data_IF_402128008694
#
_entry.id   IF_402128008694
#
_cell.length_a   1.000
_cell.length_b   1.000
_cell.length_c   1.000
_cell.angle_alpha   90.00
_cell.angle_beta   90.00
_cell.angle_gamma   90.00
#
_symmetry.space_group_name_H-M   'P 1'
#
loop_
_entity.id
_entity.type
_entity.pdbx_description
1 polymer ?
#
# COMPACT_ATOMS: atom_id res chain seq x y z
N UNK A 1 -28.84 -35.28 50.77
CA UNK A 1 -27.58 -35.83 49.92
C UNK A 1 -27.06 -35.18 48.45
N UNK A 2 -25.91 -34.52 48.51
CA UNK A 2 -24.82 -35.15 48.12
C UNK A 2 -23.48 -35.03 48.55
N UNK A 3 -22.72 -35.96 48.45
CA UNK A 3 -21.43 -36.04 49.37
C UNK A 3 -20.52 -35.43 48.60
N UNK A 4 -19.57 -34.85 48.91
CA UNK A 4 -17.89 -34.10 48.16
C UNK A 4 -16.93 -34.95 48.94
N UNK A 5 -15.99 -35.87 48.32
CA UNK A 5 -14.96 -36.33 48.64
C UNK A 5 -13.82 -35.04 48.41
N UNK A 6 -12.79 -34.92 49.19
CA UNK A 6 -11.86 -34.37 49.42
C UNK A 6 -10.71 -34.24 48.19
N UNK A 7 -9.23 -33.26 48.24
CA UNK A 7 -8.64 -33.35 47.22
C UNK A 7 -7.42 -33.68 48.06
N UNK A 8 -6.41 -34.17 47.21
CA UNK A 8 -5.16 -34.58 47.48
C UNK A 8 -4.08 -33.72 48.24
N UNK A 9 -2.99 -34.33 48.84
CA UNK A 9 -2.12 -33.60 49.76
C UNK A 9 -0.84 -33.36 49.55
N UNK A 10 -0.09 -32.64 49.95
CA UNK A 10 1.21 -31.71 50.48
C UNK A 10 2.25 -32.13 49.93
N UNK A 11 3.76 -31.62 49.44
CA UNK A 11 4.63 -31.73 49.13
C UNK A 11 5.49 -32.26 50.03
N UNK A 12 6.73 -33.27 50.42
CA UNK A 12 7.42 -33.49 51.60
C UNK A 12 8.72 -33.26 51.23
N UNK A 13 10.00 -33.04 51.85
CA UNK A 13 10.72 -31.96 51.88
C UNK A 13 12.36 -33.12 51.30
N UNK A 14 13.57 -32.15 50.59
CA UNK A 14 14.55 -32.85 50.01
C UNK A 14 15.22 -33.23 51.28
N UNK A 15 16.50 -33.87 51.07
CA UNK A 15 17.45 -34.11 51.96
C UNK A 15 18.60 -34.34 50.95
N UNK A 16 19.93 -32.64 51.28
CA UNK A 16 21.22 -33.01 51.27
C UNK A 16 21.82 -33.12 52.61
N UNK A 17 22.52 -34.42 52.06
CA UNK A 17 24.28 -33.88 52.67
C UNK A 17 25.42 -34.18 51.81
N UNK A 18 26.27 -33.93 51.68
CA UNK A 18 27.72 -33.63 50.98
C UNK A 18 28.72 -35.01 51.65
N UNK A 19 30.07 -34.86 51.49
CA UNK A 19 30.54 -34.84 50.17
C UNK A 19 32.27 -35.85 49.85
N UNK A 20 32.48 -36.35 48.54
CA UNK A 20 33.46 -36.63 48.19
C UNK A 20 33.59 -36.31 47.11
N UNK A 21 34.59 -35.58 46.40
CA UNK A 21 35.38 -35.75 45.19
C UNK A 21 34.96 -36.97 44.33
N UNK A 22 35.14 -36.25 43.00
CA UNK A 22 35.53 -36.95 41.73
C UNK A 22 35.19 -35.88 40.68
N UNK A 23 36.26 -36.20 39.79
CA UNK A 23 36.55 -35.35 38.34
C UNK A 23 35.29 -35.09 37.33
N UNK A 24 35.46 -33.66 37.13
CA UNK A 24 35.30 -33.13 36.06
C UNK A 24 34.97 -33.87 34.72
N UNK A 25 33.75 -34.01 34.82
CA UNK A 25 32.99 -34.99 33.29
C UNK A 25 33.32 -33.72 32.26
N UNK A 26 33.83 -33.71 31.16
CA UNK A 26 33.46 -32.98 29.64
C UNK A 26 32.31 -33.00 29.41
N UNK A 27 31.83 -31.77 28.81
CA UNK A 27 30.16 -31.59 28.05
C UNK A 27 30.48 -32.59 27.34
N UNK A 28 29.00 -33.02 27.44
CA UNK A 28 28.15 -34.14 26.73
C UNK A 28 28.23 -33.37 25.07
N UNK A 29 28.67 -34.14 24.21
CA UNK A 29 28.78 -34.30 22.79
C UNK A 29 27.29 -34.01 22.04
N UNK A 30 26.73 -34.55 22.93
CA UNK A 30 25.04 -34.51 22.16
C UNK A 30 24.82 -33.12 22.14
N UNK A 31 24.88 -32.20 23.51
CA UNK A 31 24.41 -31.03 23.86
C UNK A 31 25.06 -30.14 23.17
N UNK A 32 26.38 -30.15 22.67
CA UNK A 32 26.71 -29.11 21.66
C UNK A 32 26.66 -29.38 20.48
N UNK A 33 26.20 -30.58 20.01
CA UNK A 33 25.74 -31.05 18.67
C UNK A 33 24.19 -30.41 18.39
N UNK A 34 22.97 -30.35 19.53
CA UNK A 34 21.99 -30.26 19.64
C UNK A 34 21.68 -28.94 19.09
N UNK A 35 22.70 -27.90 20.31
CA UNK A 35 22.92 -25.85 19.93
C UNK A 35 23.28 -25.56 18.81
N UNK A 36 23.92 -26.48 18.41
CA UNK A 36 24.77 -26.02 17.02
C UNK A 36 24.11 -26.07 15.81
N UNK A 37 23.38 -27.08 15.62
CA UNK A 37 22.08 -27.72 14.89
C UNK A 37 20.60 -26.81 14.98
N UNK A 38 20.53 -26.13 16.43
CA UNK A 38 19.23 -25.63 16.55
C UNK A 38 19.68 -24.21 16.28
N UNK A 39 20.93 -23.24 16.87
CA UNK A 39 21.56 -22.26 16.18
C UNK A 39 21.83 -22.00 14.67
N UNK A 40 22.04 -23.30 13.63
CA UNK A 40 22.24 -23.37 12.52
C UNK A 40 20.57 -22.82 11.77
N UNK A 41 19.53 -24.11 12.17
CA UNK A 41 18.31 -23.80 11.84
C UNK A 41 17.31 -22.11 12.69
N UNK A 42 17.55 -21.63 13.74
CA UNK A 42 17.24 -20.23 13.61
C UNK A 42 17.73 -19.30 12.89
N UNK A 43 19.19 -19.50 12.32
CA UNK A 43 19.62 -18.26 11.54
C UNK A 43 19.01 -18.60 10.03
N UNK A 44 18.34 -19.87 9.56
CA UNK A 44 18.15 -19.94 8.51
C UNK A 44 16.62 -19.42 8.05
N UNK A 45 15.79 -19.12 9.36
CA UNK A 45 14.15 -18.65 9.55
C UNK A 45 14.39 -16.65 9.33
N UNK A 46 15.39 -16.28 9.60
CA UNK A 46 15.39 -14.92 10.18
C UNK A 46 16.01 -14.34 8.66
N UNK A 47 15.82 -14.91 7.72
CA UNK A 47 16.25 -14.06 6.36
C UNK A 47 14.84 -13.11 5.86
N UNK A 48 14.81 -11.73 6.97
CA UNK A 48 13.79 -11.23 6.31
C UNK A 48 13.68 -10.56 4.39
N UNK A 49 12.48 -10.98 4.16
CA UNK A 49 12.79 -10.96 2.49
C UNK A 49 13.31 -9.85 2.16
N UNK A 50 14.47 -9.31 1.14
CA UNK A 50 14.68 -7.78 0.75
C UNK A 50 13.71 -7.05 0.08
N UNK A 51 13.73 -5.88 0.37
CA UNK A 51 12.64 -5.01 -0.25
C UNK A 51 12.24 -5.19 -1.16
N UNK A 52 13.25 -5.33 -2.41
CA UNK A 52 12.94 -6.20 -3.73
C UNK A 52 12.15 -6.99 -4.04
N UNK A 53 12.09 -8.53 -3.23
CA UNK A 53 11.81 -9.46 -3.15
C UNK A 53 10.67 -9.31 -2.73
N UNK A 54 10.20 -8.66 -1.57
CA UNK A 54 8.59 -8.61 -1.60
C UNK A 54 7.85 -7.49 -2.43
N UNK A 55 8.64 -6.43 -2.96
CA UNK A 55 8.54 -5.74 -4.43
C UNK A 55 7.51 -6.85 -5.21
N UNK A 56 8.67 -8.05 -5.92
CA UNK A 56 8.25 -8.76 -6.86
C UNK A 56 7.60 -9.99 -6.25
N UNK A 57 7.15 -10.16 -5.04
CA UNK A 57 6.07 -11.12 -4.31
C UNK A 57 5.11 -10.29 -4.48
N UNK A 58 4.52 -9.33 -4.58
CA UNK A 58 3.47 -8.50 -4.79
C UNK A 58 3.45 -8.91 -6.27
N UNK A 59 3.86 -8.81 -7.55
CA UNK A 59 3.54 -8.91 -8.59
C UNK A 59 2.55 -10.21 -8.87
N UNK A 60 2.89 -11.39 -7.81
CA UNK A 60 2.17 -12.55 -8.33
C UNK A 60 0.85 -12.36 -7.64
N UNK A 61 -0.22 -12.56 -8.70
CA UNK A 61 -1.61 -12.54 -8.46
C UNK A 61 -1.80 -13.54 -7.23
N UNK A 62 -2.76 -13.02 -6.42
CA UNK A 62 -3.82 -13.91 -4.92
C UNK A 62 -4.45 -14.50 -5.83
N UNK A 63 -4.68 -15.79 -6.25
CA UNK A 63 -5.82 -16.67 -6.24
C UNK A 63 -7.18 -16.74 -5.77
N UNK A 64 -6.85 -16.45 -4.89
CA UNK A 64 -8.30 -16.05 -3.40
C UNK A 64 -8.86 -15.20 -4.01
N UNK A 65 -8.82 -13.95 -5.04
CA UNK A 65 -9.54 -12.91 -5.18
C UNK A 65 -10.47 -13.54 -6.25
N UNK A 66 -12.03 -14.69 -5.93
CA UNK A 66 -12.74 -14.75 -6.96
C UNK A 66 -13.01 -13.27 -7.01
N UNK A 67 -13.04 -13.44 -9.02
CA UNK A 67 -13.25 -12.07 -9.76
C UNK A 67 -14.78 -11.39 -9.84
N UNK A 68 -15.92 -12.56 -9.53
CA UNK A 68 -17.26 -11.81 -9.42
C UNK A 68 -17.77 -12.98 -8.18
N UNK A 69 -18.58 -12.04 -7.43
CA UNK A 69 -20.13 -12.46 -6.44
C UNK A 69 -20.99 -12.07 -7.64
N UNK A 70 -22.08 -12.76 -8.42
CA UNK A 70 -23.08 -12.91 -9.62
C UNK A 70 -23.92 -11.14 -9.08
N UNK A 71 -23.93 -10.21 -8.30
CA UNK A 71 -24.85 -9.97 -7.50
C UNK A 71 -25.24 -8.39 -7.90
N UNK A 72 -24.01 -7.99 -8.35
CA UNK A 72 -23.83 -6.25 -9.45
C UNK A 72 -24.67 -6.25 -10.49
N UNK A 73 -25.38 -7.34 -11.05
CA UNK A 73 -26.28 -7.26 -12.02
C UNK A 73 -27.63 -6.79 -11.95
N UNK A 74 -28.01 -5.31 -11.32
CA UNK A 74 -29.22 -5.36 -11.39
C UNK A 74 -29.35 -4.61 -12.35
N UNK A 75 -30.76 -4.59 -13.06
CA UNK A 75 -31.14 -4.76 -14.53
C UNK A 75 -31.54 -3.09 -14.26
N UNK A 76 -30.98 -2.17 -14.76
CA UNK A 76 -30.76 -0.58 -14.89
C UNK A 76 -32.74 -0.98 -15.90
N UNK A 77 -33.08 -0.49 -15.35
CA UNK A 77 -34.83 -0.29 -15.94
C UNK A 77 -34.63 1.54 -16.82
N UNK A 78 -35.13 1.01 -18.44
CA UNK A 78 -34.44 1.61 -19.72
C UNK A 78 -35.88 2.88 -19.85
N UNK A 79 -36.67 3.96 -18.19
CA UNK A 79 -38.02 4.39 -18.75
C UNK A 79 -37.43 6.15 -18.11
N UNK A 80 -36.04 6.35 -18.02
CA UNK A 80 -36.13 7.92 -17.76
C UNK A 80 -35.47 8.36 -18.34
N UNK A 81 -35.56 8.78 -19.74
CA UNK A 81 -34.83 9.28 -20.95
C UNK A 81 -35.04 10.48 -21.06
N UNK A 82 -36.27 11.14 -20.58
CA UNK A 82 -36.59 12.59 -20.83
C UNK A 82 -36.19 13.62 -20.04
N UNK A 83 -35.83 13.78 -18.84
CA UNK A 83 -35.41 14.96 -17.75
C UNK A 83 -33.98 15.43 -17.85
N UNK A 84 -33.03 14.38 -18.17
CA UNK A 84 -32.08 14.26 -17.61
C UNK A 84 -30.84 15.43 -18.50
N UNK A 85 -31.04 16.46 -18.80
CA UNK A 85 -30.41 17.60 -20.29
C UNK A 85 -29.50 18.34 -19.14
N UNK A 86 -29.79 18.79 -18.27
CA UNK A 86 -29.39 19.92 -17.23
C UNK A 86 -28.70 19.29 -15.83
N UNK A 87 -28.81 18.22 -15.43
CA UNK A 87 -28.41 17.43 -13.85
C UNK A 87 -27.20 16.19 -14.43
N UNK A 88 -26.82 16.08 -15.42
CA UNK A 88 -25.94 14.81 -16.32
C UNK A 88 -24.84 14.94 -15.74
N UNK A 89 -23.94 15.88 -14.89
CA UNK A 89 -22.94 15.78 -14.40
C UNK A 89 -23.18 14.60 -13.02
N UNK A 90 -23.70 15.17 -11.95
CA UNK A 90 -23.86 14.45 -10.51
C UNK A 90 -24.48 13.21 -10.46
N UNK A 91 -25.36 12.83 -11.58
CA UNK A 91 -25.48 11.58 -11.87
C UNK A 91 -24.69 10.63 -12.89
N UNK A 92 -23.94 10.87 -13.31
CA UNK A 92 -23.04 10.35 -14.23
C UNK A 92 -22.22 9.92 -12.87
N UNK A 93 -21.40 11.01 -11.89
CA UNK A 93 -20.32 10.54 -10.91
C UNK A 93 -21.32 9.20 -9.97
N UNK A 94 -22.46 9.81 -9.35
CA UNK A 94 -23.24 8.71 -8.63
C UNK A 94 -23.51 7.16 -9.45
N UNK A 95 -23.57 7.26 -10.37
CA UNK A 95 -23.48 6.12 -11.86
C UNK A 95 -22.31 5.35 -11.63
N UNK A 96 -20.94 6.31 -11.22
CA UNK A 96 -19.75 5.48 -11.13
C UNK A 96 -19.35 5.46 -9.80
N UNK A 97 -20.25 5.65 -8.86
CA UNK A 97 -19.73 5.75 -7.50
C UNK A 97 -20.40 4.48 -7.14
N UNK A 98 -21.61 3.91 -7.62
CA UNK A 98 -22.48 2.58 -7.80
C UNK A 98 -21.65 1.91 -9.10
N UNK A 99 -20.84 1.89 -9.88
CA UNK A 99 -20.34 1.17 -10.81
C UNK A 99 -19.66 0.29 -9.89
N UNK A 100 -19.87 -1.43 -10.20
CA UNK A 100 -19.44 -3.10 -9.79
C UNK A 100 -18.20 -2.63 -9.99
N UNK A 101 -17.20 -1.90 -10.19
CA UNK A 101 -15.79 -1.69 -10.12
C UNK A 101 -15.02 -2.37 -8.57
N UNK A 102 -14.46 -3.61 -8.80
CA UNK A 102 -13.72 -4.15 -7.36
C UNK A 102 -12.73 -2.85 -7.45
N UNK A 103 -12.60 -2.46 -6.39
CA UNK A 103 -11.86 -1.01 -5.49
C UNK A 103 -10.73 -2.24 -4.97
N UNK A 104 -10.19 -2.76 -5.75
CA UNK A 104 -8.83 -3.87 -5.26
C UNK A 104 -7.86 -3.38 -5.81
N UNK A 105 -7.17 -1.89 -6.31
CA UNK A 105 -5.96 -1.30 -6.77
C UNK A 105 -5.14 -1.52 -5.05
N UNK A 106 -4.00 -2.18 -5.27
CA UNK A 106 -3.31 -2.09 -4.78
C UNK A 106 -2.16 -0.66 -4.86
N UNK A 107 -1.77 -0.56 -3.63
CA UNK A 107 -1.16 0.91 -3.44
C UNK A 107 0.58 0.99 -4.49
N UNK A 108 0.65 -0.06 -5.07
CA UNK A 108 1.92 -0.06 -5.83
C UNK A 108 1.47 0.05 -7.42
N UNK A 109 0.11 -0.79 -7.25
CA UNK A 109 -0.42 -0.33 -8.87
C UNK A 109 -0.80 1.26 -8.89
N UNK A 110 -1.03 2.01 -7.70
CA UNK A 110 -1.37 3.16 -8.04
C UNK A 110 0.32 4.49 -8.17
N UNK A 111 1.15 3.26 -7.42
CA UNK A 111 2.55 3.91 -7.41
C UNK A 111 3.23 4.23 -9.04
N UNK A 112 2.55 2.48 -9.48
CA UNK A 112 3.35 2.94 -10.65
C UNK A 112 2.58 3.24 -12.52
N UNK A 113 1.39 3.66 -11.80
CA UNK A 113 0.45 4.75 -12.60
C UNK A 113 0.96 6.16 -12.57
N UNK A 114 1.66 6.29 -11.55
CA UNK A 114 2.23 7.54 -11.21
C UNK A 114 3.68 8.06 -11.64
N UNK A 115 4.26 6.67 -11.87
CA UNK A 115 5.22 6.77 -12.50
C UNK A 115 5.59 6.71 -13.81
N UNK A 116 4.49 6.30 -14.02
CA UNK A 116 4.29 6.10 -15.89
C UNK A 116 3.43 7.33 -16.60
N UNK A 117 2.81 8.27 -15.57
CA UNK A 117 2.43 9.24 -15.90
C UNK A 117 3.50 10.58 -15.86
N UNK A 118 4.68 10.55 -15.05
CA UNK A 118 5.49 11.51 -14.66
C UNK A 118 7.04 11.49 -15.46
N UNK A 119 7.37 10.07 -16.13
CA UNK A 119 8.38 9.49 -16.96
C UNK A 119 7.66 9.94 -18.65
N UNK A 120 7.75 10.57 -19.24
CA UNK A 120 7.05 10.97 -20.62
C UNK A 120 8.37 11.42 -21.62
N UNK A 121 8.01 11.07 -22.59
CA UNK A 121 9.02 11.73 -23.80
C UNK A 121 9.47 13.51 -23.57
N UNK A 122 8.23 13.73 -22.98
CA UNK A 122 8.47 15.22 -23.07
C UNK A 122 9.83 15.72 -22.20
N UNK A 123 10.03 14.87 -21.44
CA UNK A 123 11.84 15.09 -20.44
C UNK A 123 12.58 14.83 -21.25
N UNK A 124 12.84 13.98 -22.37
CA UNK A 124 13.73 13.69 -22.63
C UNK A 124 13.55 14.94 -23.90
N UNK A 125 12.31 15.44 -24.57
CA UNK A 125 12.74 16.49 -25.82
C UNK A 125 12.84 17.58 -25.10
N UNK A 126 12.47 17.68 -23.94
CA UNK A 126 12.72 19.20 -22.90
C UNK A 126 14.53 18.83 -22.94
N UNK A 127 14.80 18.08 -22.62
CA UNK A 127 16.13 18.20 -21.33
C UNK A 127 17.18 18.45 -22.74
N UNK A 128 16.88 17.60 -23.66
CA UNK A 128 17.65 17.60 -24.71
C UNK A 128 18.21 18.94 -25.41
N UNK A 129 16.90 19.77 -25.84
CA UNK A 129 16.34 20.91 -26.20
C UNK A 129 17.26 22.33 -25.40
N UNK A 130 17.26 21.78 -24.28
CA UNK A 130 17.86 22.77 -23.08
C UNK A 130 19.21 22.33 -22.44
N UNK A 131 19.67 21.47 -22.70
CA UNK A 131 20.88 21.30 -22.50
C UNK A 131 21.82 21.93 -23.60
N UNK A 132 21.04 21.75 -24.75
CA UNK A 132 21.92 22.29 -26.11
C UNK A 132 22.38 24.05 -25.97
N UNK A 133 21.08 24.99 -25.17
CA UNK A 133 21.26 26.36 -25.53
C UNK A 133 21.50 26.79 -23.77
N UNK A 134 20.71 26.28 -22.51
CA UNK A 134 21.35 26.64 -21.46
C UNK A 134 22.65 26.22 -20.31
N UNK A 135 23.01 25.14 -20.78
CA UNK A 135 24.14 24.20 -20.43
C UNK A 135 24.04 23.74 -18.99
N UNK A 136 24.91 22.56 -18.16
CA UNK A 136 23.72 22.17 -17.10
C UNK A 136 23.69 22.34 -15.96
N UNK A 137 24.37 23.53 -15.43
CA UNK A 137 24.07 24.06 -14.03
C UNK A 137 22.80 25.06 -14.15
N UNK A 138 22.65 25.65 -15.19
CA UNK A 138 21.08 26.11 -15.29
C UNK A 138 19.94 25.60 -15.39
N UNK A 139 20.29 24.12 -15.70
CA UNK A 139 18.99 23.53 -16.05
C UNK A 139 18.65 22.52 -14.88
N UNK A 140 19.37 22.37 -14.07
CA UNK A 140 19.64 21.67 -12.93
C UNK A 140 18.41 22.49 -11.84
N UNK A 141 18.66 23.59 -11.83
CA UNK A 141 18.54 24.86 -10.80
C UNK A 141 16.84 24.75 -11.83
N UNK A 142 16.75 25.18 -13.00
CA UNK A 142 15.39 25.01 -13.43
C UNK A 142 14.86 24.25 -12.90
N UNK A 143 15.29 22.61 -12.97
CA UNK A 143 14.22 21.73 -12.75
C UNK A 143 14.16 21.51 -10.96
N UNK A 144 14.88 22.07 -10.31
CA UNK A 144 14.91 22.21 -9.05
C UNK A 144 13.70 23.25 -8.53
N UNK A 145 13.90 24.68 -9.34
CA UNK A 145 12.15 25.48 -8.81
C UNK A 145 11.43 24.81 -9.71
N UNK A 146 11.15 24.54 -10.74
CA UNK A 146 10.41 23.66 -11.15
C UNK A 146 9.97 22.97 -10.51
N UNK A 147 10.42 21.89 -9.75
CA UNK A 147 9.94 20.43 -8.95
C UNK A 147 9.54 21.31 -8.02
N UNK A 148 10.17 22.41 -6.73
CA UNK A 148 9.29 22.90 -5.69
C UNK A 148 8.23 23.80 -5.96
N UNK A 149 8.02 23.98 -7.17
CA UNK A 149 6.48 24.78 -7.29
C UNK A 149 5.54 23.77 -7.74
N UNK A 150 5.95 22.96 -8.15
CA UNK A 150 5.33 21.12 -8.11
C UNK A 150 4.89 20.81 -7.05
N UNK A 151 5.90 20.32 -6.19
CA UNK A 151 5.88 19.94 -4.68
C UNK A 151 5.04 20.52 -3.73
N UNK A 152 5.14 21.89 -3.76
CA UNK A 152 3.94 22.63 -2.84
C UNK A 152 2.68 22.34 -3.36
N UNK A 153 1.91 22.10 -4.81
CA UNK A 153 0.96 21.92 -5.41
C UNK A 153 0.52 20.22 -4.67
N UNK A 154 1.05 19.16 -5.09
CA UNK A 154 0.98 17.86 -4.66
C UNK A 154 0.32 18.15 -3.32
N UNK A 155 1.25 19.03 -2.16
CA UNK A 155 1.14 18.63 -0.92
C UNK A 155 -0.46 19.60 -0.66
N UNK A 156 -0.49 20.45 -1.23
CA UNK A 156 -2.32 21.18 -1.50
C UNK A 156 -3.32 20.15 -1.79
N UNK A 157 -2.97 19.15 -2.77
CA UNK A 157 -4.16 18.49 -3.69
C UNK A 157 -3.88 17.41 -2.61
N UNK A 158 -3.14 16.84 -2.12
CA UNK A 158 -2.78 15.73 -1.31
C UNK A 158 -3.41 15.76 0.44
N UNK A 159 -3.30 17.10 0.72
CA UNK A 159 -4.32 17.33 1.86
C UNK A 159 -5.95 17.21 1.76
N UNK A 160 -6.05 18.07 0.03
CA UNK A 160 -7.37 18.02 -0.35
C UNK A 160 -8.20 16.71 -1.04
N UNK A 161 -7.05 15.72 -1.03
CA UNK A 161 -7.39 14.27 -1.81
C UNK A 161 -8.10 13.73 -0.43
N UNK A 162 -7.93 13.98 0.85
CA UNK A 162 -7.61 13.24 2.04
C UNK A 162 -8.86 13.38 2.72
N UNK A 163 -9.48 14.97 2.47
CA UNK A 163 -10.71 15.51 2.95
C UNK A 163 -11.91 15.51 2.25
N UNK A 164 -11.64 15.47 0.95
CA UNK A 164 -12.80 15.11 -0.16
C UNK A 164 -12.35 13.74 -1.29
N UNK A 165 -12.74 12.99 -0.72
CA UNK A 165 -12.25 11.52 -1.76
C UNK A 165 -13.52 11.64 -3.12
N UNK A 166 -13.42 12.41 -3.36
CA UNK A 166 -14.38 12.27 -4.84
C UNK A 166 -13.53 11.73 -6.17
N UNK A 167 -14.64 11.01 -6.65
CA UNK A 167 -13.51 9.74 -7.77
C UNK A 167 -13.83 10.99 -8.81
N UNK A 168 -13.36 11.48 -9.43
CA UNK A 168 -13.19 12.87 -10.36
C UNK A 168 -11.84 13.25 -10.62
N UNK A 169 -12.06 14.06 -12.11
CA UNK A 169 -10.49 14.62 -12.49
C UNK A 169 -10.08 15.31 -11.55
N UNK A 170 -9.18 16.49 -12.13
CA UNK A 170 -8.82 17.71 -11.44
C UNK A 170 -9.92 18.61 -11.59
N UNK A 171 -10.21 18.76 -12.76
CA UNK A 171 -11.20 19.68 -13.01
C UNK A 171 -12.62 19.87 -12.00
N UNK A 172 -12.63 18.63 -11.77
CA UNK A 172 -14.22 18.40 -10.81
C UNK A 172 -13.44 19.00 -9.54
N UNK A 173 -12.42 19.45 -8.89
CA UNK A 173 -11.84 20.03 -7.96
C UNK A 173 -11.92 21.83 -7.84
N UNK A 174 -11.36 21.89 -9.42
CA UNK A 174 -11.43 23.21 -9.68
C UNK A 174 -12.79 23.61 -9.74
N UNK A 175 -14.24 23.07 -10.10
CA UNK A 175 -15.34 23.48 -10.43
C UNK A 175 -16.09 23.66 -9.45
N UNK A 176 -15.84 23.12 -8.27
CA UNK A 176 -16.00 22.87 -6.89
C UNK A 176 -15.43 24.28 -5.66
N UNK A 177 -13.97 24.56 -6.38
CA UNK A 177 -13.55 25.28 -4.88
C UNK A 177 -12.91 26.59 -5.77
N UNK A 178 -13.05 26.75 -6.72
CA UNK A 178 -12.76 27.83 -7.99
C UNK A 178 -14.29 28.39 -7.98
N UNK A 179 -14.70 28.12 -9.36
CA UNK A 179 -15.66 28.17 -10.22
C UNK A 179 -16.01 27.31 -11.44
N UNK A 180 -17.63 27.30 -11.59
CA UNK A 180 -17.71 27.26 -13.08
C UNK A 180 -16.69 27.08 -14.37
N UNK A 181 -16.43 28.31 -14.62
CA UNK A 181 -15.34 28.52 -15.57
C UNK A 181 -14.02 27.81 -15.57
N UNK A 182 -13.52 28.05 -14.35
CA UNK A 182 -12.14 27.38 -14.16
C UNK A 182 -12.34 25.67 -14.34
N UNK A 183 -13.39 24.89 -13.80
CA UNK A 183 -13.25 23.69 -14.28
C UNK A 183 -13.34 23.44 -15.70
N UNK A 184 -14.11 24.00 -16.67
CA UNK A 184 -13.72 24.40 -18.32
C UNK A 184 -12.53 24.43 -18.67
N UNK A 185 -11.88 26.11 -18.24
CA UNK A 185 -10.83 26.52 -19.12
C UNK A 185 -9.72 24.69 -18.63
N UNK A 186 -9.46 24.06 -17.55
CA UNK A 186 -8.87 23.12 -17.57
C UNK A 186 -9.25 22.16 -18.17
N UNK A 187 -10.32 21.72 -17.92
CA UNK A 187 -10.75 20.61 -18.97
C UNK A 187 -11.30 21.16 -20.92
N UNK A 188 -10.88 21.89 -21.18
CA UNK A 188 -10.34 22.33 -22.46
C UNK A 188 -9.04 22.03 -23.19
N UNK A 189 -9.16 20.58 -24.07
CA UNK A 189 -8.21 20.13 -24.72
C UNK A 189 -8.74 19.56 -25.86
#
# INVERSE_FOLDING_TARGET
MPLFPPGPPRKSPSPSPTPSTDLESPPDVDEAVGDGLVMAEQRRYSRKPRRVKRFLDDFKRNESDRFFPQHYLSPANSRTRHAQRDYGGYFAELELAQSGLARRLKGRHLQMIAISGSIGTGLFVTSGAALATSGPASLLLAFAAAGISMYCTCQALGELAVVFPIAGSFSSWATRFLDASWGFALGWK
#
